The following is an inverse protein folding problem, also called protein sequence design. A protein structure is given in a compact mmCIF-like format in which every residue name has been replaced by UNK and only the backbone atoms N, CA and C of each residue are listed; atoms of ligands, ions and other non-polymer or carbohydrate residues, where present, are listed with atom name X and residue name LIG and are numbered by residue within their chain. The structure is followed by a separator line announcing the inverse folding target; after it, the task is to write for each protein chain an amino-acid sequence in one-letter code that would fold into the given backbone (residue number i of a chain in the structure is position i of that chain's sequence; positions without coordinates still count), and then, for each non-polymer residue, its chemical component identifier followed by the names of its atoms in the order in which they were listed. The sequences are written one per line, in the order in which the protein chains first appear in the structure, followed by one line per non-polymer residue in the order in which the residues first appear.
data_IF_303713612072
#
_entry.id   IF_303713612072
#
_cell.length_a   1.000
_cell.length_b   1.000
_cell.length_c   1.000
_cell.angle_alpha   90.00
_cell.angle_beta   90.00
_cell.angle_gamma   90.00
#
_symmetry.space_group_name_H-M   'P 1'
#
loop_
_entity.id
_entity.type
_entity.pdbx_description
1 polymer ?
#
# COMPACT_ATOMS: atom_id res chain seq x y z
N UNK A 1 -7.40 19.35 10.85
CA UNK A 1 -6.81 17.67 10.71
C UNK A 1 -6.85 17.76 9.19
N UNK A 2 -8.35 17.21 8.83
CA UNK A 2 -8.81 16.38 7.77
C UNK A 2 -8.27 17.32 6.58
N UNK A 3 -8.55 18.76 6.49
CA UNK A 3 -7.93 19.86 5.26
C UNK A 3 -6.46 19.90 4.71
N UNK A 4 -6.02 19.44 5.62
CA UNK A 4 -3.89 19.46 5.16
C UNK A 4 -4.02 17.52 4.48
N UNK A 5 -5.11 16.66 4.57
CA UNK A 5 -4.71 15.79 4.14
C UNK A 5 -5.12 15.68 2.48
N UNK A 6 -5.81 16.86 2.43
CA UNK A 6 -6.04 17.52 0.87
C UNK A 6 -5.35 17.94 0.03
N UNK A 7 -4.14 17.47 0.06
CA UNK A 7 -3.31 18.12 -0.85
C UNK A 7 -3.08 17.92 -2.09
N UNK A 8 -2.33 18.35 -3.00
CA UNK A 8 -2.27 18.21 -4.44
C UNK A 8 -1.08 17.33 -4.93
N UNK A 9 -0.34 17.18 -4.18
CA UNK A 9 0.84 16.37 -4.45
C UNK A 9 -0.13 15.14 -5.28
N UNK A 10 0.77 15.30 -6.55
CA UNK A 10 0.35 14.15 -7.45
C UNK A 10 0.47 14.59 -8.72
N UNK A 11 1.17 14.45 -9.50
CA UNK A 11 1.15 15.12 -10.86
C UNK A 11 0.14 14.18 -11.50
N UNK A 12 -1.38 14.20 -11.28
CA UNK A 12 -2.57 13.70 -12.01
C UNK A 12 -2.31 14.81 -13.43
N UNK A 13 -2.01 14.78 -14.56
CA UNK A 13 -2.44 15.38 -15.55
C UNK A 13 -3.36 16.65 -15.61
N UNK A 14 -3.49 17.82 -15.67
CA UNK A 14 -4.05 18.79 -16.14
C UNK A 14 -5.30 19.05 -17.08
N UNK A 15 -6.18 18.20 -16.73
CA UNK A 15 -7.67 18.64 -17.72
C UNK A 15 -8.82 17.76 -17.22
N UNK A 16 -8.77 17.00 -16.00
CA UNK A 16 -9.93 16.91 -15.11
C UNK A 16 -10.18 17.19 -13.83
N UNK A 17 -11.36 17.35 -13.73
CA UNK A 17 -11.57 18.31 -12.33
C UNK A 17 -11.90 16.98 -11.08
N UNK A 18 -10.86 16.73 -10.14
CA UNK A 18 -10.53 15.91 -8.94
C UNK A 18 -11.65 16.06 -8.06
N UNK A 19 -12.71 14.97 -8.56
CA UNK A 19 -13.35 15.17 -7.44
C UNK A 19 -13.14 14.47 -6.05
N UNK A 20 -12.99 14.90 -4.73
CA UNK A 20 -12.16 14.63 -3.81
C UNK A 20 -12.92 14.23 -2.84
N UNK A 21 -13.15 12.71 -1.98
CA UNK A 21 -13.89 12.08 -1.06
C UNK A 21 -13.18 12.52 0.37
N UNK A 22 -13.78 12.57 1.67
CA UNK A 22 -13.17 12.32 2.82
C UNK A 22 -14.05 11.62 3.26
N UNK A 23 -13.72 10.48 3.97
CA UNK A 23 -14.67 9.58 4.97
C UNK A 23 -14.55 9.59 6.36
N UNK A 24 -15.28 9.96 7.14
CA UNK A 24 -15.55 10.17 8.39
C UNK A 24 -16.14 8.49 9.07
N UNK A 25 -14.75 8.13 9.92
CA UNK A 25 -15.40 7.13 10.67
C UNK A 25 -15.73 7.27 12.12
N UNK A 26 -17.04 6.93 12.45
CA UNK A 26 -16.84 7.19 14.50
C UNK A 26 -18.16 5.90 15.15
N UNK A 27 -17.21 5.32 15.96
CA UNK A 27 -18.06 4.81 17.15
C UNK A 27 -19.03 5.50 17.95
N UNK A 28 -18.67 6.56 18.43
CA UNK A 28 -19.26 6.96 19.27
C UNK A 28 -19.45 8.40 19.41
N UNK A 29 -20.27 9.18 19.39
CA UNK A 29 -20.64 10.55 19.46
C UNK A 29 -19.73 11.60 19.83
N UNK A 30 -19.72 13.15 19.10
CA UNK A 30 -18.91 14.14 19.54
C UNK A 30 -19.15 14.42 20.97
N UNK A 31 -18.12 15.04 21.90
CA UNK A 31 -17.85 15.08 22.95
C UNK A 31 -18.16 17.16 22.79
N UNK A 32 -18.00 17.44 21.16
CA UNK A 32 -18.23 18.67 21.57
C UNK A 32 -19.37 18.76 20.06
N UNK A 33 -20.58 18.76 19.40
CA UNK A 33 -21.18 18.92 18.62
C UNK A 33 -20.71 19.78 17.50
N UNK A 34 -20.90 21.00 18.16
CA UNK A 34 -20.95 22.60 17.79
C UNK A 34 -19.54 22.70 16.96
N UNK A 35 -18.26 22.54 17.49
CA UNK A 35 -17.06 22.24 16.74
C UNK A 35 -16.71 21.17 15.61
N UNK A 36 -17.39 19.93 15.64
CA UNK A 36 -16.98 19.05 15.09
C UNK A 36 -18.00 19.17 14.03
N UNK A 37 -19.57 19.96 13.91
CA UNK A 37 -20.32 20.98 12.88
C UNK A 37 -19.66 21.78 11.71
N UNK A 38 -18.79 22.24 12.47
CA UNK A 38 -18.44 23.46 11.72
C UNK A 38 -16.92 22.81 11.39
N UNK A 39 -16.07 22.04 11.88
CA UNK A 39 -15.39 21.55 11.14
C UNK A 39 -15.49 20.61 10.02
N UNK A 40 -17.01 20.02 9.32
CA UNK A 40 -17.25 19.40 8.96
C UNK A 40 -17.96 20.57 7.47
N UNK A 41 -18.70 21.45 7.73
CA UNK A 41 -18.81 22.64 7.28
C UNK A 41 -17.39 22.99 6.34
N UNK A 42 -16.16 23.54 6.78
CA UNK A 42 -15.49 23.99 6.67
C UNK A 42 -14.87 22.76 5.32
N UNK A 43 -15.11 21.51 5.31
CA UNK A 43 -14.29 20.39 4.55
C UNK A 43 -15.25 19.91 3.41
N UNK A 44 -16.58 20.23 3.70
CA UNK A 44 -17.56 20.27 2.54
C UNK A 44 -17.13 21.43 1.38
N UNK A 45 -16.98 22.26 1.33
CA UNK A 45 -15.88 22.99 0.89
C UNK A 45 -15.12 23.12 -0.30
N UNK A 46 -14.58 21.52 0.24
CA UNK A 46 -13.16 21.24 -0.51
C UNK A 46 -13.92 20.06 -1.00
N UNK A 47 -14.71 19.26 -0.47
CA UNK A 47 -14.47 17.16 -0.72
C UNK A 47 -16.20 17.31 -0.47
N UNK A 48 -16.41 15.89 -1.18
CA UNK A 48 -17.50 15.51 -0.95
C UNK A 48 -17.27 14.49 0.75
N UNK A 49 -17.89 14.64 1.90
CA UNK A 49 -17.45 14.18 2.81
C UNK A 49 -18.91 13.33 3.66
N UNK A 50 -18.33 12.04 3.35
CA UNK A 50 -19.17 10.77 3.73
C UNK A 50 -19.25 10.57 5.38
N UNK A 51 -19.50 10.53 5.97
CA UNK A 51 -20.03 9.87 7.38
C UNK A 51 -20.96 8.66 7.74
N UNK A 52 -19.67 7.80 8.63
CA UNK A 52 -20.32 6.32 8.75
C UNK A 52 -20.01 6.49 10.10
N UNK A 53 -20.92 5.72 10.81
CA UNK A 53 -21.06 5.03 12.29
C UNK A 53 -20.79 4.02 12.83
N UNK A 54 -20.06 3.35 13.10
CA UNK A 54 -19.90 1.86 13.55
C UNK A 54 -20.92 1.63 14.83
N UNK A 55 -21.22 0.34 15.13
CA UNK A 55 -21.95 0.11 16.34
C UNK A 55 -22.76 1.27 16.54
N UNK A 56 -23.75 1.22 17.86
CA UNK A 56 -24.69 1.45 18.18
C UNK A 56 -24.47 2.64 18.74
N UNK A 57 -23.21 3.01 19.87
CA UNK A 57 -23.48 4.26 20.48
C UNK A 57 -23.21 6.08 19.76
N UNK A 58 -23.56 6.17 18.30
CA UNK A 58 -23.29 6.80 17.35
C UNK A 58 -24.67 7.85 17.29
N UNK A 59 -24.70 8.72 17.17
CA UNK A 59 -26.01 9.47 16.52
C UNK A 59 -26.17 9.61 15.65
N UNK A 60 -27.14 9.66 14.59
CA UNK A 60 -27.80 9.69 13.52
C UNK A 60 -27.73 11.26 13.02
N UNK A 61 -28.14 12.02 13.70
CA UNK A 61 -27.97 13.17 13.79
C UNK A 61 -27.24 14.23 13.72
N UNK A 62 -25.61 13.37 14.65
CA UNK A 62 -24.45 13.82 14.07
C UNK A 62 -23.87 13.58 12.78
N UNK A 63 -24.00 12.09 12.69
CA UNK A 63 -23.57 11.86 11.37
C UNK A 63 -23.71 12.67 9.86
N UNK A 64 -25.28 13.01 10.12
CA UNK A 64 -26.03 13.96 9.11
C UNK A 64 -25.52 15.27 8.99
N UNK A 65 -24.94 15.83 10.34
CA UNK A 65 -24.75 16.81 10.00
C UNK A 65 -23.05 17.24 9.95
N UNK A 66 -22.48 16.05 9.78
CA UNK A 66 -21.01 15.84 9.33
C UNK A 66 -21.19 15.91 7.43
N UNK A 67 -21.44 14.61 7.30
CA UNK A 67 -21.90 14.07 6.03
C UNK A 67 -22.14 15.73 5.09
N UNK A 68 -21.47 15.40 3.80
CA UNK A 68 -22.11 16.57 2.72
C UNK A 68 -23.52 15.83 2.11
N UNK A 69 -24.01 17.14 2.01
CA UNK A 69 -25.85 16.75 1.45
C UNK A 69 -25.51 16.10 -0.14
N UNK A 70 -26.25 14.73 -0.61
CA UNK A 70 -26.32 14.20 -1.36
C UNK A 70 -26.40 15.00 -2.65
N UNK A 71 -25.69 14.20 -3.72
CA UNK A 71 -25.71 15.10 -4.69
C UNK A 71 -26.69 15.01 -5.90
N UNK A 72 -27.41 15.92 -6.18
CA UNK A 72 -28.92 16.05 -6.66
C UNK A 72 -28.71 15.47 -8.22
N UNK A 73 -27.25 14.93 -8.67
CA UNK A 73 -27.18 14.72 -10.31
C UNK A 73 -27.02 13.05 -10.52
N UNK A 74 -26.23 12.80 -9.02
CA UNK A 74 -26.27 11.22 -8.65
C UNK A 74 -27.35 10.35 -7.85
N UNK A 75 -28.06 10.19 -8.36
CA UNK A 75 -28.68 9.21 -8.45
C UNK A 75 -28.83 8.50 -6.96
N UNK A 76 -29.63 9.78 -5.73
CA UNK A 76 -29.97 9.49 -4.27
C UNK A 76 -29.19 8.76 -3.68
N UNK A 77 -27.84 8.86 -3.49
CA UNK A 77 -26.76 8.75 -3.13
C UNK A 77 -26.93 9.37 -1.63
N UNK A 78 -27.12 8.75 -0.23
CA UNK A 78 -26.97 8.94 1.06
C UNK A 78 -24.96 9.13 1.37
N UNK A 79 -25.15 10.25 2.04
CA UNK A 79 -23.19 9.69 2.52
C UNK A 79 -23.67 9.86 4.29
N UNK A 80 -24.96 9.44 4.41
CA UNK A 80 -24.89 9.01 5.95
C UNK A 80 -25.42 7.51 6.12
N UNK A 81 -24.25 6.97 6.63
CA UNK A 81 -23.86 5.06 6.59
C UNK A 81 -24.39 5.00 8.25
N UNK A 82 -24.78 3.65 8.68
CA UNK A 82 -24.73 3.65 10.21
C UNK A 82 -24.25 1.63 9.83
N UNK A 83 -22.99 1.07 10.38
CA UNK A 83 -23.29 -0.12 10.46
C UNK A 83 -22.93 -0.89 12.09
N UNK A 84 -23.08 -2.22 11.47
CA UNK A 84 -22.99 -2.33 12.99
C UNK A 84 -22.06 -3.28 13.25
N UNK A 85 -21.02 -3.48 12.53
CA UNK A 85 -19.61 -3.59 12.66
C UNK A 85 -18.23 -2.96 11.30
N UNK A 86 -16.94 -3.10 12.30
CA UNK A 86 -16.19 -2.97 10.87
C UNK A 86 -16.13 -3.81 9.68
N UNK A 87 -16.53 -5.23 9.84
CA UNK A 87 -16.79 -5.80 8.48
C UNK A 87 -17.69 -5.11 7.54
N UNK A 88 -18.90 -4.87 7.59
CA UNK A 88 -20.07 -4.42 7.15
C UNK A 88 -19.00 -2.80 6.67
N UNK A 89 -18.06 -2.14 6.70
CA UNK A 89 -17.80 -1.28 6.26
C UNK A 89 -17.48 -1.61 4.59
N UNK A 90 -17.26 -2.74 4.03
CA UNK A 90 -16.29 -3.17 3.06
C UNK A 90 -17.24 -3.49 1.92
N UNK A 91 -19.17 -3.62 2.34
CA UNK A 91 -19.79 -3.75 1.47
C UNK A 91 -20.47 -2.32 1.42
N UNK A 92 -20.24 -1.20 2.53
CA UNK A 92 -20.64 0.03 1.93
C UNK A 92 -19.43 1.13 0.87
N UNK A 93 -18.18 0.75 0.80
CA UNK A 93 -17.47 0.86 0.00
C UNK A 93 -17.55 0.46 -1.70
N UNK A 94 -17.76 -0.99 -1.24
CA UNK A 94 -18.27 -0.79 -2.98
C UNK A 94 -19.37 -0.51 -3.59
N UNK A 95 -20.57 -0.03 -2.91
CA UNK A 95 -21.47 0.98 -3.13
C UNK A 95 -21.19 2.18 -3.56
N UNK A 96 -20.45 2.66 -3.04
CA UNK A 96 -19.87 4.12 -2.97
C UNK A 96 -19.00 4.09 -4.43
N UNK A 97 -18.24 3.15 -4.24
CA UNK A 97 -17.61 2.78 -5.79
C UNK A 97 -18.41 3.05 -7.13
N UNK A 98 -19.49 1.96 -6.65
CA UNK A 98 -20.24 1.68 -8.09
C UNK A 98 -21.30 3.21 -8.14
N UNK A 99 -21.72 3.68 -7.38
CA UNK A 99 -22.49 4.75 -7.17
C UNK A 99 -22.06 5.75 -7.93
N UNK A 100 -20.42 6.31 -7.93
CA UNK A 100 -19.60 7.56 -7.91
C UNK A 100 -19.07 7.14 -9.17
N UNK A 101 -19.26 6.06 -10.22
CA UNK A 101 -18.22 6.38 -10.94
C UNK A 101 -19.11 5.37 -12.50
N UNK A 102 -19.67 5.59 -13.10
CA UNK A 102 -20.90 5.42 -13.98
C UNK A 102 -19.70 4.68 -15.03
N UNK A 103 -18.63 5.56 -15.60
CA UNK A 103 -17.76 4.89 -16.41
C UNK A 103 -16.45 4.76 -16.29
N UNK A 104 -16.61 3.40 -15.34
CA UNK A 104 -15.27 3.60 -14.19
C UNK A 104 -15.21 1.93 -14.96
N UNK A 105 -13.86 1.34 -15.49
CA UNK A 105 -13.63 0.21 -15.37
C UNK A 105 -12.12 -0.37 -14.72
N UNK A 106 -12.47 -1.24 -13.79
CA UNK A 106 -11.06 -1.92 -12.94
C UNK A 106 -10.20 -2.21 -13.88
N UNK A 107 -9.52 -1.59 -13.86
CA UNK A 107 -7.75 -1.83 -14.51
C UNK A 107 -7.14 -2.76 -13.69
N UNK A 108 -6.88 -3.66 -14.63
CA UNK A 108 -5.59 -4.55 -13.77
C UNK A 108 -3.91 -4.58 -14.19
N UNK A 109 -3.76 -3.34 -14.34
CA UNK A 109 -2.67 -3.34 -15.61
C UNK A 109 -1.87 -2.45 -14.02
N UNK A 110 -1.11 -3.53 -13.11
CA UNK A 110 0.02 -2.97 -12.04
C UNK A 110 1.23 -3.88 -12.50
N UNK A 111 2.72 -3.17 -12.10
CA UNK A 111 3.98 -3.91 -11.88
C UNK A 111 4.19 -4.13 -10.49
N UNK A 112 4.54 -5.03 -10.03
CA UNK A 112 4.58 -5.47 -8.71
C UNK A 112 5.89 -5.71 -8.70
N UNK A 113 6.64 -4.95 -8.24
CA UNK A 113 8.47 -5.61 -7.91
C UNK A 113 8.53 -5.68 -5.85
N UNK A 114 8.52 -7.12 -5.50
CA UNK A 114 8.88 -7.10 -4.72
C UNK A 114 10.33 -7.92 -4.05
N UNK A 115 10.68 -6.78 -3.14
CA UNK A 115 12.19 -6.96 -2.52
C UNK A 115 11.83 -7.69 -1.49
N UNK A 116 12.76 -8.99 -0.94
CA UNK A 116 13.07 -9.40 0.07
C UNK A 116 14.19 -9.49 0.71
N UNK A 117 14.43 -8.95 1.95
CA UNK A 117 15.75 -8.56 3.03
C UNK A 117 15.91 -10.35 2.87
N UNK A 118 17.71 -10.29 2.45
CA UNK A 118 17.54 -12.01 2.44
C UNK A 118 19.04 -11.83 3.53
N UNK A 119 19.23 -10.87 4.47
CA UNK A 119 20.38 -10.97 5.13
C UNK A 119 19.99 -11.87 6.58
N UNK A 120 20.71 -12.98 6.83
CA UNK A 120 20.74 -13.83 8.17
C UNK A 120 21.73 -12.68 9.45
N UNK A 121 20.97 -14.29 10.30
CA UNK A 121 20.57 -13.71 12.05
C UNK A 121 21.04 -12.49 12.12
N UNK A 122 21.54 -11.15 11.92
CA UNK A 122 21.45 -10.20 12.46
C UNK A 122 20.15 -9.13 12.15
N UNK A 123 20.04 -9.21 11.11
CA UNK A 123 18.82 -8.41 9.83
C UNK A 123 17.00 -9.26 10.25
N UNK A 124 17.48 -10.24 9.35
CA UNK A 124 16.03 -10.91 9.27
C UNK A 124 16.62 -12.37 9.87
N UNK A 125 15.46 -13.28 10.87
CA UNK A 125 16.28 -14.72 11.09
C UNK A 125 15.11 -15.43 10.30
N UNK A 126 15.23 -16.77 10.04
CA UNK A 126 14.64 -17.45 9.21
C UNK A 126 13.31 -17.92 9.67
N UNK A 127 12.29 -17.63 10.56
CA UNK A 127 11.25 -17.20 10.82
C UNK A 127 10.62 -16.34 10.49
N UNK A 128 11.11 -15.16 10.43
CA UNK A 128 11.00 -14.34 10.02
C UNK A 128 10.80 -13.92 8.32
N UNK A 129 11.99 -14.79 7.68
CA UNK A 129 11.96 -14.95 6.18
C UNK A 129 10.77 -15.83 5.78
N UNK A 130 10.78 -16.81 6.62
CA UNK A 130 9.52 -17.64 6.17
C UNK A 130 7.93 -16.96 6.47
N UNK A 131 7.86 -16.24 7.40
CA UNK A 131 6.62 -15.25 7.34
C UNK A 131 6.52 -14.06 6.47
N UNK A 132 7.86 -13.69 5.89
CA UNK A 132 8.02 -12.86 4.57
C UNK A 132 7.24 -13.64 2.92
N UNK A 133 7.83 -14.72 3.62
CA UNK A 133 7.46 -15.33 1.69
C UNK A 133 6.13 -16.15 2.43
N UNK A 134 5.50 -16.07 3.33
CA UNK A 134 3.68 -16.59 3.73
C UNK A 134 3.43 -15.09 3.37
N UNK A 135 3.65 -13.75 3.34
CA UNK A 135 2.84 -12.70 3.14
C UNK A 135 2.72 -12.63 1.75
N UNK A 136 3.88 -13.18 0.81
CA UNK A 136 3.87 -13.07 -0.08
C UNK A 136 3.17 -13.72 -1.35
N UNK A 137 3.32 -15.35 -0.16
CA UNK A 137 2.49 -15.94 -0.70
C UNK A 137 0.70 -15.53 -0.64
N UNK A 138 0.37 -15.33 0.20
CA UNK A 138 -0.84 -14.77 0.61
C UNK A 138 -1.09 -13.44 -0.22
N UNK A 139 -0.69 -12.40 -0.53
CA UNK A 139 -0.55 -11.45 -2.09
C UNK A 139 -0.79 -12.35 -3.25
N UNK A 140 0.27 -12.92 -3.55
CA UNK A 140 -0.03 -13.77 -4.79
C UNK A 140 -1.51 -14.72 -5.16
N UNK A 141 -2.13 -15.13 -3.87
CA UNK A 141 -3.36 -15.43 -4.49
C UNK A 141 -4.34 -14.55 -5.25
N UNK A 142 -4.07 -13.22 -4.82
CA UNK A 142 -5.46 -12.22 -4.97
C UNK A 142 -4.65 -11.20 -6.48
N UNK A 143 -3.78 -11.69 -6.94
CA UNK A 143 -3.28 -11.39 -8.50
C UNK A 143 -3.82 -11.99 -9.33
N UNK A 144 -5.02 -11.45 -10.32
CA UNK A 144 -5.57 -11.61 -11.32
C UNK A 144 -4.56 -12.89 -12.18
N UNK A 145 -4.99 -14.09 -12.36
CA UNK A 145 -4.20 -14.50 -13.77
C UNK A 145 -3.10 -13.66 -14.55
N UNK A 146 -1.66 -13.98 -14.80
CA UNK A 146 -0.72 -13.43 -15.55
C UNK A 146 -0.69 -12.95 -16.80
N UNK A 147 -0.10 -12.01 -17.14
CA UNK A 147 0.46 -12.69 -18.90
C UNK A 147 -0.81 -11.84 -19.72
N UNK A 148 -2.00 -11.42 -19.22
CA UNK A 148 -2.72 -10.47 -20.73
C UNK A 148 -2.48 -9.03 -20.80
N UNK A 149 -2.20 -8.58 -21.89
CA UNK A 149 -2.21 -7.20 -21.87
C UNK A 149 -2.49 -6.40 -20.88
N UNK A 150 -3.31 -6.48 -20.20
CA UNK A 150 -4.40 -5.97 -19.49
C UNK A 150 -3.59 -6.38 -18.07
N UNK A 151 -2.93 -7.45 -17.83
CA UNK A 151 -3.17 -8.04 -16.30
C UNK A 151 -1.65 -7.84 -15.43
N UNK A 152 -1.67 -7.96 -14.16
CA UNK A 152 -0.41 -7.48 -13.47
C UNK A 152 0.37 -8.84 -13.58
N UNK A 153 1.76 -7.93 -13.18
CA UNK A 153 3.07 -8.76 -13.23
C UNK A 153 3.55 -8.06 -11.94
N UNK A 154 4.52 -9.95 -12.00
CA UNK A 154 4.91 -9.48 -10.63
C UNK A 154 6.85 -10.03 -10.76
N UNK A 155 7.36 -8.98 -10.54
CA UNK A 155 8.72 -9.48 -10.40
C UNK A 155 9.46 -9.63 -8.65
N UNK A 156 10.67 -10.68 -8.50
CA UNK A 156 10.65 -10.73 -7.10
C UNK A 156 12.49 -10.72 -7.51
N UNK A 157 12.74 -9.83 -6.08
CA UNK A 157 14.12 -9.91 -6.06
C UNK A 157 14.21 -9.98 -4.55
N UNK A 158 15.63 -10.82 -4.40
CA UNK A 158 16.44 -11.24 -2.77
C UNK A 158 17.60 -10.01 -3.18
N UNK A 159 17.50 -8.95 -1.58
CA UNK A 159 18.69 -8.87 -1.14
C UNK A 159 19.72 -9.24 -0.62
N UNK A 160 20.62 -9.65 -0.31
CA UNK A 160 21.24 -10.08 0.94
C UNK A 160 22.94 -9.49 0.69
N UNK A 161 23.68 -9.75 1.87
CA UNK A 161 24.89 -9.41 2.34
C UNK A 161 26.14 -9.29 0.85
N UNK A 162 26.09 -10.71 0.22
CA UNK A 162 26.78 -10.94 -1.05
C UNK A 162 25.96 -9.64 -2.46
N UNK A 163 25.85 -8.98 -1.66
CA UNK A 163 24.78 -8.29 -3.29
C UNK A 163 23.37 -8.76 -3.36
N UNK A 164 23.20 -8.04 -4.60
CA UNK A 164 21.93 -7.74 -5.53
C UNK A 164 21.85 -9.34 -6.17
N UNK A 165 20.79 -10.00 -5.56
CA UNK A 165 20.49 -11.48 -6.45
C UNK A 165 19.02 -11.22 -6.97
N UNK A 166 18.94 -10.75 -8.45
CA UNK A 166 17.69 -10.98 -8.96
C UNK A 166 17.20 -12.05 -9.36
N UNK A 167 16.78 -12.86 -8.44
CA UNK A 167 15.66 -14.13 -8.70
C UNK A 167 14.55 -13.57 -9.69
N UNK A 168 14.63 -13.10 -10.57
CA UNK A 168 13.31 -12.67 -11.59
C UNK A 168 12.91 -14.07 -12.15
N UNK A 169 11.84 -14.10 -11.46
CA UNK A 169 11.01 -15.47 -11.58
C UNK A 169 10.44 -15.47 -13.23
N UNK A 170 11.22 -16.27 -14.19
CA UNK A 170 10.40 -15.80 -15.12
C UNK A 170 9.17 -16.04 -15.48
N UNK A 171 8.67 -14.83 -15.75
CA UNK A 171 7.32 -15.26 -16.52
C UNK A 171 6.50 -15.98 -16.00
N UNK A 172 5.64 -15.94 -14.87
CA UNK A 172 4.74 -16.83 -14.19
C UNK A 172 3.53 -16.69 -15.22
N UNK A 173 3.15 -17.78 -16.04
CA UNK A 173 1.75 -17.92 -16.47
C UNK A 173 0.21 -17.64 -15.93
N UNK A 174 0.72 -17.94 -15.08
CA UNK A 174 -0.65 -18.36 -13.73
C UNK A 174 -0.03 -18.53 -12.41
N UNK A 175 -1.04 -18.64 -11.69
CA UNK A 175 -0.60 -18.89 -9.89
C UNK A 175 0.05 -19.69 -9.83
N UNK A 176 -0.04 -21.07 -10.26
CA UNK A 176 1.08 -22.24 -9.69
C UNK A 176 2.41 -22.17 -10.15
N UNK A 177 2.90 -21.66 -11.23
CA UNK A 177 3.90 -21.00 -11.71
C UNK A 177 4.85 -20.30 -10.49
N UNK A 178 3.99 -19.09 -10.26
CA UNK A 178 4.71 -18.43 -9.39
C UNK A 178 4.42 -18.34 -7.74
N UNK A 179 3.52 -19.79 -7.19
CA UNK A 179 3.58 -20.19 -6.08
C UNK A 179 4.60 -20.67 -5.86
N UNK A 180 4.71 -21.60 -6.77
CA UNK A 180 5.85 -22.32 -7.32
C UNK A 180 7.70 -22.07 -6.84
N UNK A 181 7.49 -20.77 -7.59
CA UNK A 181 8.59 -20.03 -7.46
C UNK A 181 9.25 -19.64 -6.36
N UNK A 182 8.28 -19.00 -5.46
CA UNK A 182 8.18 -18.28 -4.63
C UNK A 182 8.24 -19.62 -3.64
N UNK A 183 7.90 -20.58 -3.80
CA UNK A 183 8.13 -21.99 -2.78
C UNK A 183 10.05 -21.93 -2.82
N UNK A 184 10.23 -21.70 -3.58
CA UNK A 184 11.71 -22.36 -4.55
C UNK A 184 12.54 -21.08 -3.75
N UNK A 185 12.20 -19.86 -3.42
CA UNK A 185 13.26 -18.70 -2.56
C UNK A 185 13.43 -19.70 -1.64
N UNK A 186 15.00 -19.55 -1.31
CA UNK A 186 15.92 -19.85 0.21
C UNK A 186 16.85 -18.93 0.96
N UNK A 187 16.88 -18.98 2.02
CA UNK A 187 17.05 -17.32 2.70
C UNK A 187 18.71 -18.15 2.31
N UNK A 188 19.66 -16.84 2.06
CA UNK A 188 20.80 -17.18 2.08
C UNK A 188 21.66 -17.35 3.46
N UNK A 189 22.23 -18.46 3.63
CA UNK A 189 23.08 -18.23 4.86
C UNK A 189 24.56 -17.80 4.84
N UNK A 190 24.42 -16.58 5.43
CA UNK A 190 25.89 -15.84 5.12
C UNK A 190 26.76 -15.95 6.51
N UNK A 191 27.84 -16.39 7.03
CA UNK A 191 28.53 -15.81 8.22
C UNK A 191 29.11 -14.42 8.23
N UNK A 192 28.81 -13.36 8.28
CA UNK A 192 29.44 -12.34 8.60
C UNK A 192 29.52 -11.53 10.12
N UNK A 193 30.37 -10.64 10.13
CA UNK A 193 30.22 -10.15 12.25
C UNK A 193 29.00 -8.95 11.60
N UNK A 194 28.49 -9.18 12.81
CA UNK A 194 27.01 -8.50 12.81
C UNK A 194 27.20 -6.55 12.37
N UNK A 195 28.14 -5.90 12.93
CA UNK A 195 28.24 -4.74 12.10
C UNK A 195 28.46 -4.42 10.88
N UNK A 196 29.38 -5.46 9.85
CA UNK A 196 29.55 -5.51 8.66
C UNK A 196 28.55 -5.78 7.87
N UNK A 197 27.20 -6.53 8.78
CA UNK A 197 26.63 -6.99 7.58
C UNK A 197 24.90 -6.59 7.72
N UNK A 198 25.35 -5.30 8.79
CA UNK A 198 23.79 -4.69 9.40
C UNK A 198 24.41 -3.84 8.36
N UNK A 199 25.33 -2.76 8.24
CA UNK A 199 25.64 -1.57 6.99
C UNK A 199 26.24 -2.59 5.76
N UNK A 200 26.40 -3.13 5.36
CA UNK A 200 26.02 -3.64 3.90
C UNK A 200 24.71 -3.57 3.47
N UNK A 201 24.01 -4.14 4.43
CA UNK A 201 22.24 -4.16 4.35
C UNK A 201 21.61 -3.02 3.98
N UNK A 202 22.19 -1.84 4.83
CA UNK A 202 21.59 -0.13 4.87
C UNK A 202 21.80 0.11 3.24
N UNK A 203 23.19 -0.53 2.96
CA UNK A 203 23.85 -0.04 1.32
C UNK A 203 22.78 -0.72 0.08
N UNK A 204 23.09 -2.10 0.31
CA UNK A 204 22.74 -3.35 -0.56
C UNK A 204 21.17 -2.65 -0.61
N UNK A 205 20.48 -2.24 0.63
CA UNK A 205 18.53 -2.34 0.11
C UNK A 205 18.51 -0.80 -0.52
N UNK A 206 18.96 -0.09 -0.14
CA UNK A 206 18.82 1.27 -0.75
C UNK A 206 19.37 1.53 -2.22
N UNK A 207 20.62 0.80 -2.73
CA UNK A 207 20.92 0.24 -4.20
C UNK A 207 20.30 -0.54 -4.78
N UNK A 208 19.87 -1.54 -4.32
CA UNK A 208 18.60 -2.36 -4.73
C UNK A 208 17.75 -1.79 -4.95
N UNK A 209 16.88 -0.98 -3.88
CA UNK A 209 15.83 -0.06 -4.13
C UNK A 209 15.89 1.24 -5.54
N UNK A 210 16.88 2.04 -5.71
CA UNK A 210 17.46 2.39 -6.47
C UNK A 210 17.32 1.73 -8.18
N UNK A 211 18.18 1.30 -8.22
CA UNK A 211 18.13 -0.01 -9.53
C UNK A 211 16.46 -0.40 -9.86
N UNK A 212 15.37 -0.80 -8.79
CA UNK A 212 14.63 -1.31 -9.27
C UNK A 212 13.55 0.27 -9.66
N UNK A 213 13.66 1.12 -9.00
CA UNK A 213 12.78 2.46 -9.11
C UNK A 213 13.74 2.74 -10.30
N UNK A 214 14.39 3.06 -10.96
CA UNK A 214 14.74 2.92 -12.34
C UNK A 214 14.70 2.05 -13.42
N UNK A 215 14.23 0.85 -12.88
CA UNK A 215 13.95 -0.03 -14.02
C UNK A 215 12.21 -0.07 -13.90
N UNK A 216 11.99 0.43 -12.99
CA UNK A 216 10.49 0.51 -13.20
C UNK A 216 9.89 1.53 -13.97
N UNK A 217 10.80 3.10 -13.73
CA UNK A 217 10.20 4.03 -14.08
C UNK A 217 10.95 4.27 -15.82
N UNK A 218 12.02 3.44 -16.06
CA UNK A 218 12.41 2.77 -17.89
C UNK A 218 10.54 2.46 -18.38
N UNK A 219 10.24 3.83 -19.50
CA UNK A 219 9.58 2.90 -19.88
C UNK A 219 9.77 1.97 -21.41
N UNK A 220 10.60 1.28 -20.98
CA UNK A 220 11.21 0.18 -22.28
C UNK A 220 10.37 -0.85 -21.64
N UNK A 221 9.27 -0.94 -21.01
CA UNK A 221 7.72 -2.13 -21.22
C UNK A 221 6.93 -0.95 -21.84
N UNK A 222 6.21 -1.64 -22.64
CA UNK A 222 5.02 -0.58 -23.61
C UNK A 222 3.76 -0.68 -22.38
N UNK A 223 3.83 -0.82 -21.27
CA UNK A 223 3.13 -0.37 -20.69
C UNK A 223 2.99 0.80 -19.34
N UNK A 224 2.99 2.45 -20.21
CA UNK A 224 3.40 3.54 -19.93
C UNK A 224 2.32 3.67 -19.10
N UNK A 225 1.09 3.45 -18.96
CA UNK A 225 -0.09 3.59 -18.19
C UNK A 225 -0.75 2.49 -16.98
N UNK A 226 0.20 1.74 -17.18
CA UNK A 226 0.12 0.47 -15.55
C UNK A 226 0.73 1.41 -14.61
N UNK A 227 -0.27 0.64 -13.12
CA UNK A 227 0.28 1.62 -11.46
C UNK A 227 1.65 0.59 -11.49
N UNK A 228 2.39 1.31 -11.22
CA UNK A 228 3.88 0.49 -10.29
C UNK A 228 3.81 0.87 -9.00
N UNK A 229 3.95 -0.39 -8.30
CA UNK A 229 4.22 -0.87 -6.80
C UNK A 229 5.44 -1.56 -6.59
N UNK A 230 6.14 -1.34 -5.98
CA UNK A 230 7.12 -1.80 -4.75
C UNK A 230 6.97 -2.37 -3.94
N UNK A 231 6.38 -4.18 -3.04
CA UNK A 231 6.51 -4.14 -2.14
C UNK A 231 7.69 -4.73 -1.28
N UNK A 232 7.74 -4.41 -0.37
CA UNK A 232 9.56 -4.38 0.52
C UNK A 232 9.26 -5.71 1.51
N UNK A 233 10.05 -6.95 1.70
CA UNK A 233 9.81 -7.46 3.13
C UNK A 233 11.09 -7.05 3.50
N UNK A 234 11.10 -6.56 4.82
CA UNK A 234 12.46 -6.40 5.35
C UNK A 234 12.02 -6.04 6.76
N UNK A 235 13.06 -6.77 7.88
CA UNK A 235 12.79 -6.43 9.21
C UNK A 235 12.87 -4.87 9.49
N UNK A 236 13.42 -3.84 8.56
CA UNK A 236 14.09 -2.81 9.01
C UNK A 236 14.76 -2.34 9.72
N UNK A 237 15.68 -3.41 10.30
CA UNK A 237 16.80 -3.71 11.62
C UNK A 237 17.99 -2.77 10.59
N UNK A 238 18.08 -1.54 9.67
CA UNK A 238 19.53 -0.97 9.31
C UNK A 238 20.21 -0.01 10.69
N UNK A 239 21.60 -0.32 10.46
CA UNK A 239 22.35 0.22 11.10
C UNK A 239 22.23 1.54 10.40
N UNK A 240 22.26 2.03 9.71
CA UNK A 240 21.82 3.74 9.37
C UNK A 240 20.81 4.04 8.52
N UNK A 241 19.63 4.25 8.92
CA UNK A 241 18.06 4.78 8.93
C UNK A 241 18.11 6.11 8.32
N UNK A 242 19.03 6.81 8.56
CA UNK A 242 19.12 8.17 8.31
C UNK A 242 20.24 7.82 6.95
N UNK A 243 20.78 7.19 6.35
CA UNK A 243 21.41 6.58 5.32
C UNK A 243 20.28 6.32 4.52
N UNK A 244 19.78 5.10 4.86
CA UNK A 244 18.96 4.73 3.97
C UNK A 244 17.78 5.57 3.47
N UNK A 245 17.58 6.47 4.04
CA UNK A 245 16.54 7.53 3.93
C UNK A 245 17.36 8.50 2.90
N UNK A 246 18.15 9.03 3.16
CA UNK A 246 18.80 9.77 2.42
C UNK A 246 19.15 9.64 1.03
N UNK A 247 19.42 8.38 0.68
CA UNK A 247 19.64 7.68 -0.63
C UNK A 247 18.57 7.45 -1.30
N UNK A 248 17.52 6.89 -0.69
CA UNK A 248 16.76 7.01 -1.30
C UNK A 248 15.39 8.24 -1.51
N UNK A 249 15.76 8.89 -1.13
CA UNK A 249 15.12 10.47 -1.12
C UNK A 249 14.38 10.80 -2.55
N UNK A 250 15.42 11.18 -3.46
CA UNK A 250 15.34 11.36 -4.64
C UNK A 250 14.50 10.52 -5.46
N UNK A 251 14.82 9.58 -5.58
CA UNK A 251 14.23 8.01 -5.79
C UNK A 251 12.55 8.27 -5.51
N UNK A 252 12.34 8.08 -4.31
CA UNK A 252 11.06 8.34 -3.75
C UNK A 252 10.28 9.20 -3.99
N UNK A 253 10.84 10.81 -4.24
CA UNK A 253 10.28 11.63 -4.60
C UNK A 253 10.18 12.12 -5.85
N UNK A 254 10.82 11.32 -7.01
CA UNK A 254 10.65 11.65 -8.65
C UNK A 254 9.63 10.53 -8.65
N UNK A 255 9.63 9.49 -8.51
CA UNK A 255 8.81 8.10 -8.72
C UNK A 255 7.46 7.95 -8.65
N UNK A 256 7.18 8.48 -9.67
CA UNK A 256 5.30 8.00 -9.41
C UNK A 256 5.08 6.04 -8.99
N UNK A 257 5.51 6.05 -8.55
CA UNK A 257 5.65 4.39 -7.22
C UNK A 257 4.89 4.02 -6.31
N UNK A 258 4.17 3.40 -5.77
CA UNK A 258 3.71 3.35 -4.56
C UNK A 258 4.39 2.27 -4.11
N UNK A 259 5.24 2.79 -2.88
CA UNK A 259 6.26 1.78 -2.22
C UNK A 259 5.59 1.58 -0.87
N UNK A 260 5.39 -0.11 -0.63
CA UNK A 260 5.10 -0.53 0.73
C UNK A 260 5.97 -1.17 1.14
N UNK A 261 6.38 -1.26 2.70
CA UNK A 261 7.35 -2.02 3.76
C UNK A 261 6.61 -3.27 4.49
N UNK A 262 7.16 -3.88 4.48
CA UNK A 262 5.98 -4.98 5.40
C UNK A 262 7.42 -5.94 6.48
N UNK A 263 6.87 -5.40 7.88
CA UNK A 263 7.79 -6.26 8.68
C UNK A 263 7.36 -7.33 8.92
N UNK A 264 8.16 -8.89 9.24
CA UNK A 264 7.62 -10.27 8.86
C UNK A 264 7.65 -10.71 10.22
N UNK A 265 8.37 -9.94 11.73
CA UNK A 265 8.55 -9.95 13.01
C UNK A 265 8.34 -9.11 13.93
N UNK A 266 7.70 -9.83 15.24
CA UNK A 266 8.00 -9.11 16.34
C UNK A 266 9.12 -8.20 16.99
N UNK A 267 9.89 -7.94 16.71
CA UNK A 267 10.89 -7.11 16.53
C UNK A 267 11.35 -6.56 15.43
N UNK A 268 10.71 -6.21 14.54
CA UNK A 268 10.70 -5.33 13.59
C UNK A 268 10.60 -4.02 13.81
N UNK A 269 11.74 -3.36 13.12
CA UNK A 269 12.39 -1.90 13.39
C UNK A 269 11.41 -1.05 12.35
N UNK A 270 10.29 -0.24 12.85
CA UNK A 270 9.14 0.62 12.39
C UNK A 270 9.34 1.96 12.02
N UNK A 271 10.79 2.02 12.56
CA UNK A 271 12.15 3.32 11.52
C UNK A 271 12.44 3.26 10.81
N UNK A 272 13.13 2.17 10.73
CA UNK A 272 14.00 1.43 9.54
C UNK A 272 13.14 1.64 8.37
N UNK A 273 11.83 0.55 8.97
CA UNK A 273 10.67 0.58 7.56
C UNK A 273 10.35 1.78 7.08
N UNK A 274 10.11 3.31 7.84
CA UNK A 274 9.49 4.26 7.35
C UNK A 274 10.68 4.78 6.40
N UNK A 275 12.20 4.43 6.61
CA UNK A 275 12.68 5.01 5.77
C UNK A 275 12.76 4.65 4.45
N UNK A 276 12.43 3.60 3.88
CA UNK A 276 11.91 2.79 2.72
C UNK A 276 10.68 3.17 2.40
N UNK A 277 9.82 4.05 2.51
CA UNK A 277 8.59 4.55 2.53
C UNK A 277 8.86 6.24 2.14
N UNK A 278 7.98 6.29 1.13
CA UNK A 278 7.41 7.89 1.35
C UNK A 278 6.29 8.47 2.07
N UNK A 279 5.66 7.62 2.14
CA UNK A 279 4.30 7.92 3.07
C UNK A 279 4.00 6.73 4.12
N UNK A 280 4.12 6.97 5.63
CA UNK A 280 4.16 6.23 6.19
C UNK A 280 3.15 5.29 6.77
N UNK A 281 1.81 5.47 6.59
CA UNK A 281 0.81 4.69 6.58
C UNK A 281 0.89 3.68 5.24
N UNK A 282 1.94 3.63 4.12
CA UNK A 282 2.15 2.29 3.72
C UNK A 282 3.36 1.34 4.18
N UNK A 283 3.30 1.47 5.75
CA UNK A 283 4.13 0.30 6.34
C UNK A 283 3.62 -0.83 7.20
N UNK A 284 3.69 -1.65 6.75
CA UNK A 284 2.67 -2.84 7.74
C UNK A 284 3.68 -3.91 8.44
N UNK A 285 3.12 -4.67 9.60
CA UNK A 285 3.70 -5.97 10.27
C UNK A 285 2.61 -6.82 10.15
N UNK A 286 3.50 -8.31 9.93
CA UNK A 286 3.18 -9.70 10.00
C UNK A 286 3.33 -10.11 11.64
N UNK A 287 2.42 -9.56 12.54
CA UNK A 287 2.81 -9.99 13.68
C UNK A 287 1.54 -11.04 14.05
N UNK A 288 1.52 -12.12 14.50
CA UNK A 288 0.92 -13.56 15.06
C UNK A 288 0.69 -14.18 13.60
N UNK A 289 1.72 -13.92 12.61
CA UNK A 289 0.85 -14.44 11.65
C UNK A 289 -0.90 -13.91 10.76
N UNK A 290 -0.97 -13.16 11.56
CA UNK A 290 -2.28 -11.85 10.99
C UNK A 290 -2.04 -11.35 9.43
N UNK A 291 -2.54 -12.10 8.54
CA UNK A 291 -2.25 -11.57 7.00
C UNK A 291 -3.34 -10.66 6.94
N UNK A 292 -4.37 -10.53 7.57
CA UNK A 292 -5.33 -9.92 7.05
C UNK A 292 -4.98 -8.00 7.15
N UNK A 293 -3.92 -7.70 7.59
CA UNK A 293 -3.23 -6.40 7.37
C UNK A 293 -2.72 -6.07 5.84
N UNK A 294 -2.52 -7.32 5.06
CA UNK A 294 -1.94 -7.52 3.90
C UNK A 294 -3.66 -6.74 3.08
N UNK A 295 -4.77 -6.91 3.43
CA UNK A 295 -5.71 -6.51 2.65
C UNK A 295 -6.34 -5.56 2.16
N UNK A 296 -5.15 -4.39 2.98
CA UNK A 296 -4.77 -2.94 2.07
C UNK A 296 -3.95 -2.88 0.79
N UNK A 297 -3.30 -3.83 0.73
CA UNK A 297 -2.44 -4.32 -0.21
C UNK A 297 -3.27 -5.10 -1.42
N UNK A 298 -3.77 -6.01 -1.30
CA UNK A 298 -5.29 -6.38 -1.93
C UNK A 298 -5.89 -5.09 -2.65
N UNK A 299 -6.02 -4.18 -2.31
CA UNK A 299 -7.54 -3.10 -2.62
C UNK A 299 -6.58 -2.13 -3.37
N UNK A 300 -5.13 -2.05 -3.37
CA UNK A 300 -3.62 -1.53 -4.08
C UNK A 300 -3.14 -1.85 -5.15
N UNK A 301 -3.72 -3.55 -5.30
CA UNK A 301 -3.34 -3.63 -6.67
C UNK A 301 -4.05 -3.81 -7.65
N UNK A 302 -5.21 -3.73 -7.57
CA UNK A 302 -6.19 -3.24 -8.43
C UNK A 302 -6.74 -1.35 -8.33
N UNK A 303 -7.02 -0.83 -9.82
CA UNK A 303 -7.40 0.30 -9.35
C UNK A 303 -8.54 1.00 -10.72
N UNK A 304 -9.43 1.37 -9.98
CA UNK A 304 -10.33 2.25 -11.41
C UNK A 304 -10.29 3.48 -12.54
N UNK A 305 -10.21 3.08 -13.80
CA UNK A 305 -10.16 3.85 -14.49
C UNK A 305 -11.26 4.28 -14.62
N UNK A 306 -11.74 5.25 -14.74
CA UNK A 306 -12.79 6.40 -15.36
C UNK A 306 -12.48 7.00 -16.87
N UNK A 307 -13.34 6.83 -17.77
CA UNK A 307 -13.37 7.54 -19.09
C UNK A 307 -14.43 8.51 -19.16
#
# INVERSE_FOLDING_TARGET
MARSLLSTRGNRLHSLTIVKFVFVLTDGMSTNMTTTKEAAFRLQGDATVVAIGVGRDVSHAELKSIASPPDPDANSLSYVYSVANFDAINGLIDRLIDATCEKCRVSHMTDIFVVIDDLSESAMNQQEFGRALNGLTYIAQYLPAYRQVNGQKVNITTIGDLGYRHTSIPNATDLDSLLMSIQSIRQQQSFCYINECEKALALNISSGMIQIINITGRNNDQRNNSRKIIVVFSSGRFTDKSLVRLELQDALNESNIDIFAIGPGYDTDMEGLHALVKEPFNVFSLIDYNLETLDVLKSKLSYIVCS
#
